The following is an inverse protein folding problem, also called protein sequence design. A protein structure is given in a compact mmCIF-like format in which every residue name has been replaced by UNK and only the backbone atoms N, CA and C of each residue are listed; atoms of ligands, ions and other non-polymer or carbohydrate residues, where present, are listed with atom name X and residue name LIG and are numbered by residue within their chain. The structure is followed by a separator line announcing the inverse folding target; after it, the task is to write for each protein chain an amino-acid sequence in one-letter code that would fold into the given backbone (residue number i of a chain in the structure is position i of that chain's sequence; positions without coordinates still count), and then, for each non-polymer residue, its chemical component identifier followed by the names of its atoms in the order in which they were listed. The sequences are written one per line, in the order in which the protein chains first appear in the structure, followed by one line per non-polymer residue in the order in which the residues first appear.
data_IF_698995737077
#
_entry.id   IF_698995737077
#
_cell.length_a   1.000
_cell.length_b   1.000
_cell.length_c   1.000
_cell.angle_alpha   90.00
_cell.angle_beta   90.00
_cell.angle_gamma   90.00
#
_symmetry.space_group_name_H-M   'P 1'
#
loop_
_entity.id
_entity.type
_entity.pdbx_description
1 polymer ?
#
# COMPACT_ATOMS: atom_id res chain seq x y z
N UNK A 1 -38.20 -38.33 68.68
CA UNK A 1 -37.79 -37.98 67.70
C UNK A 1 -38.62 -37.15 67.11
N UNK A 2 -39.13 -35.31 67.07
CA UNK A 2 -39.11 -34.16 66.49
C UNK A 2 -38.58 -33.21 66.63
N UNK A 3 -38.25 -32.30 65.61
CA UNK A 3 -37.94 -30.91 65.05
C UNK A 3 -38.05 -29.92 66.03
N UNK A 4 -37.33 -29.20 66.19
CA UNK A 4 -37.01 -27.40 65.78
C UNK A 4 -36.62 -27.21 66.92
N UNK A 5 -35.91 -25.84 65.87
CA UNK A 5 -35.14 -24.72 67.09
C UNK A 5 -34.38 -25.11 67.58
N UNK A 6 -33.32 -23.87 67.19
CA UNK A 6 -31.87 -23.57 67.45
C UNK A 6 -31.63 -22.87 66.62
N UNK A 7 -31.89 -21.48 66.61
CA UNK A 7 -31.60 -20.37 65.60
C UNK A 7 -30.88 -19.75 66.00
N UNK A 8 -30.15 -18.77 65.29
CA UNK A 8 -28.75 -17.53 65.81
C UNK A 8 -27.52 -18.35 65.49
N UNK A 9 -26.56 -17.93 64.87
CA UNK A 9 -26.84 -16.64 64.27
C UNK A 9 -25.89 -16.56 62.86
N UNK A 10 -26.40 -15.72 62.25
CA UNK A 10 -26.33 -15.31 60.84
C UNK A 10 -24.99 -14.50 60.92
N UNK A 11 -24.00 -15.07 60.03
CA UNK A 11 -23.19 -13.84 58.77
C UNK A 11 -23.19 -14.94 57.48
N UNK A 12 -23.76 -13.86 56.91
CA UNK A 12 -23.60 -13.85 55.33
C UNK A 12 -22.23 -13.22 54.83
N UNK A 13 -21.45 -14.66 54.56
CA UNK A 13 -20.29 -14.31 53.11
C UNK A 13 -20.94 -13.67 52.18
N UNK A 14 -20.88 -12.70 51.76
CA UNK A 14 -21.30 -11.80 50.43
C UNK A 14 -19.80 -12.30 50.01
N UNK A 15 -19.82 -12.81 48.88
CA UNK A 15 -18.47 -13.01 47.87
C UNK A 15 -18.77 -12.42 47.16
N UNK A 16 -17.80 -10.85 47.35
CA UNK A 16 -17.58 -9.95 46.60
C UNK A 16 -16.50 -10.38 44.96
N UNK A 17 -17.02 -10.53 44.34
CA UNK A 17 -16.53 -10.95 42.83
C UNK A 17 -15.47 -9.76 42.83
N UNK A 18 -14.38 -10.42 42.24
CA UNK A 18 -13.24 -9.36 42.75
C UNK A 18 -13.37 -7.77 41.24
N UNK A 19 -13.25 -6.73 41.86
CA UNK A 19 -13.69 -5.46 41.50
C UNK A 19 -12.02 -5.49 39.84
N UNK A 20 -11.21 -6.20 39.52
CA UNK A 20 -10.02 -6.06 38.83
C UNK A 20 -10.62 -5.82 37.36
N UNK A 21 -11.41 -6.97 36.87
CA UNK A 21 -11.64 -6.98 35.36
C UNK A 21 -12.69 -5.90 34.94
N UNK A 22 -13.01 -4.97 35.34
CA UNK A 22 -14.09 -4.20 34.75
C UNK A 22 -12.86 -2.55 34.42
N UNK A 23 -11.86 -2.44 35.34
CA UNK A 23 -10.96 -1.88 35.69
C UNK A 23 -9.92 -2.16 34.24
N UNK A 24 -9.82 -3.36 34.01
CA UNK A 24 -8.68 -3.80 33.14
C UNK A 24 -8.88 -3.79 31.29
N UNK A 25 -10.44 -3.90 31.39
CA UNK A 25 -11.11 -3.57 29.96
C UNK A 25 -11.54 -2.42 29.89
N UNK A 26 -11.67 -1.05 30.96
CA UNK A 26 -11.81 0.12 30.58
C UNK A 26 -10.42 0.94 30.12
N UNK A 27 -9.18 0.45 30.88
CA UNK A 27 -8.15 0.75 30.58
C UNK A 27 -7.91 0.23 28.76
N UNK A 28 -7.89 -0.74 28.62
CA UNK A 28 -7.67 -1.20 27.14
C UNK A 28 -8.43 -0.25 26.46
N UNK A 29 -10.09 0.24 26.69
CA UNK A 29 -10.71 1.06 25.77
C UNK A 29 -10.13 2.07 25.57
N UNK A 30 -9.44 2.85 26.65
CA UNK A 30 -8.94 4.07 26.80
C UNK A 30 -7.59 4.16 25.69
N UNK A 31 -7.01 3.00 26.26
CA UNK A 31 -5.76 3.38 25.37
C UNK A 31 -5.78 3.18 23.84
N UNK A 32 -7.09 2.25 23.41
CA UNK A 32 -7.44 1.90 22.23
C UNK A 32 -8.13 3.10 21.67
N UNK A 33 -8.69 3.88 22.11
CA UNK A 33 -9.35 5.33 21.94
C UNK A 33 -7.83 6.28 21.54
N UNK A 34 -7.27 6.33 22.62
CA UNK A 34 -6.34 7.53 22.82
C UNK A 34 -5.38 6.97 21.41
N UNK A 35 -5.39 5.78 21.33
CA UNK A 35 -4.19 5.25 19.85
C UNK A 35 -5.17 5.63 18.62
N UNK A 36 -6.40 5.45 18.35
CA UNK A 36 -7.15 6.08 17.63
C UNK A 36 -7.03 7.37 17.73
N UNK A 37 -7.56 8.40 18.54
CA UNK A 37 -7.01 9.72 18.38
C UNK A 37 -5.61 9.98 17.72
N UNK A 38 -4.74 9.57 17.99
CA UNK A 38 -3.27 9.52 17.66
C UNK A 38 -3.33 9.21 16.11
N UNK A 39 -3.49 8.25 15.80
CA UNK A 39 -3.74 7.89 14.27
C UNK A 39 -4.73 8.96 13.84
N UNK A 40 -5.67 9.50 13.89
CA UNK A 40 -6.79 10.63 13.44
C UNK A 40 -5.49 11.86 13.20
N UNK A 41 -5.18 12.56 14.44
CA UNK A 41 -4.57 13.69 14.15
C UNK A 41 -3.12 13.14 13.48
N UNK A 42 -2.57 12.33 13.73
CA UNK A 42 -1.57 11.93 12.11
C UNK A 42 -1.42 12.29 11.09
N UNK A 43 -3.56 11.29 11.17
CA UNK A 43 -3.76 11.23 9.60
C UNK A 43 -4.04 12.77 9.17
N UNK A 44 -4.62 13.68 9.99
CA UNK A 44 -5.20 15.29 9.44
C UNK A 44 -3.81 16.57 9.63
N UNK A 45 -2.77 15.47 9.94
CA UNK A 45 -1.80 16.48 9.85
C UNK A 45 -0.82 16.11 8.44
N UNK A 46 -0.89 15.13 7.97
CA UNK A 46 -0.51 14.47 6.76
C UNK A 46 -1.25 15.04 5.36
N UNK A 47 -0.30 15.06 4.50
CA UNK A 47 -0.45 15.28 3.06
C UNK A 47 -1.07 14.36 2.71
N UNK A 48 -2.11 14.27 2.16
CA UNK A 48 -3.10 13.21 1.56
C UNK A 48 -2.23 12.13 0.87
N UNK A 49 -2.48 11.19 0.63
CA UNK A 49 -1.86 10.34 -1.00
C UNK A 49 -2.90 10.54 -2.20
N UNK A 50 -1.73 10.26 -2.75
CA UNK A 50 -2.55 10.08 -4.27
C UNK A 50 -2.60 8.68 -4.54
N UNK A 51 -4.22 8.70 -5.07
CA UNK A 51 -5.00 6.98 -5.41
C UNK A 51 -6.04 7.53 -6.16
N UNK A 52 -6.51 6.29 -6.76
CA UNK A 52 -7.15 5.95 -7.39
C UNK A 52 -8.20 5.39 -7.89
N UNK A 53 -9.46 6.15 -6.82
CA UNK A 53 -10.25 5.48 -6.49
C UNK A 53 -11.33 4.86 -7.13
N UNK A 54 -11.68 5.67 -8.10
CA UNK A 54 -12.64 5.40 -9.52
C UNK A 54 -12.06 5.01 -10.71
N UNK A 55 -10.73 4.10 -10.69
CA UNK A 55 -10.04 3.52 -11.64
C UNK A 55 -10.86 2.22 -11.87
N UNK A 56 -11.25 1.58 -11.50
CA UNK A 56 -11.60 0.05 -11.16
C UNK A 56 -13.31 0.09 -10.85
N UNK A 57 -14.30 -0.71 -11.90
CA UNK A 57 -15.10 -0.49 -11.48
C UNK A 57 -15.59 -2.68 -10.90
N UNK A 58 -15.74 -2.71 -9.61
CA UNK A 58 -15.17 -3.79 -9.04
C UNK A 58 -15.82 -5.06 -9.26
N UNK A 59 -17.17 -4.24 -10.01
CA UNK A 59 -18.34 -5.43 -10.23
C UNK A 59 -18.06 -6.43 -11.48
N UNK A 60 -17.29 -5.74 -12.24
CA UNK A 60 -17.33 -5.48 -14.11
C UNK A 60 -15.94 -6.58 -13.85
N UNK A 61 -15.07 -6.20 -13.10
CA UNK A 61 -14.12 -6.69 -12.96
C UNK A 61 -14.19 -8.37 -12.27
N UNK A 62 -15.15 -8.39 -11.31
CA UNK A 62 -15.04 -9.73 -10.86
C UNK A 62 -15.92 -10.33 -11.59
N UNK A 63 -16.50 -10.01 -11.78
CA UNK A 63 -17.49 -11.03 -12.89
C UNK A 63 -17.05 -11.43 -14.11
N UNK A 64 -16.01 -10.43 -14.77
CA UNK A 64 -14.84 -11.16 -15.48
C UNK A 64 -14.12 -11.80 -14.88
N UNK A 65 -13.75 -11.69 -14.21
CA UNK A 65 -12.22 -13.08 -13.45
C UNK A 65 -13.41 -14.20 -13.62
N UNK A 66 -14.52 -14.15 -12.79
CA UNK A 66 -15.18 -15.78 -12.42
C UNK A 66 -15.43 -16.28 -14.15
N UNK A 67 -15.80 -15.38 -15.20
CA UNK A 67 -15.92 -15.79 -16.56
C UNK A 67 -14.78 -16.19 -16.82
N UNK A 68 -13.51 -15.84 -16.64
CA UNK A 68 -12.45 -16.54 -17.27
C UNK A 68 -11.73 -18.37 -16.70
N UNK A 69 -11.98 -17.99 -15.00
CA UNK A 69 -11.97 -18.96 -14.15
C UNK A 69 -13.07 -20.35 -14.25
N UNK A 70 -14.11 -19.86 -14.57
CA UNK A 70 -15.11 -21.10 -14.67
C UNK A 70 -14.85 -22.35 -15.09
N UNK A 71 -14.84 -23.22 -14.22
CA UNK A 71 -14.47 -25.48 -14.34
C UNK A 71 -13.09 -24.92 -14.50
N UNK A 72 -12.36 -24.01 -13.98
CA UNK A 72 -11.02 -24.49 -13.82
C UNK A 72 -9.92 -24.46 -12.23
N UNK A 73 -11.68 -24.45 -11.13
CA UNK A 73 -10.59 -23.98 -9.51
C UNK A 73 -11.18 -25.80 -9.16
N UNK A 74 -10.55 -26.08 -8.28
CA UNK A 74 -10.72 -26.92 -7.31
C UNK A 74 -11.62 -26.56 -6.15
N UNK A 75 -11.68 -27.25 -5.52
CA UNK A 75 -12.68 -27.38 -4.10
C UNK A 75 -12.41 -25.64 -3.00
N UNK A 76 -11.22 -25.76 -3.03
CA UNK A 76 -10.70 -25.21 -2.03
C UNK A 76 -10.23 -24.09 -2.83
N UNK A 77 -10.05 -23.65 -4.23
CA UNK A 77 -9.92 -22.35 -5.11
C UNK A 77 -11.47 -22.05 -5.07
N UNK A 78 -12.38 -22.58 -5.51
CA UNK A 78 -13.80 -22.12 -5.23
C UNK A 78 -14.60 -21.56 -4.10
N UNK A 79 -13.67 -22.04 -2.68
CA UNK A 79 -13.98 -21.44 -1.51
C UNK A 79 -13.57 -19.74 -1.34
N UNK A 80 -12.23 -20.39 -1.71
CA UNK A 80 -11.02 -18.80 -1.95
C UNK A 80 -11.88 -18.00 -2.95
N UNK A 81 -12.36 -18.15 -4.20
CA UNK A 81 -13.60 -17.04 -4.83
C UNK A 81 -14.64 -16.59 -4.32
N UNK A 82 -15.02 -17.61 -3.75
CA UNK A 82 -16.14 -16.96 -2.62
C UNK A 82 -15.98 -15.69 -1.96
N UNK A 83 -15.04 -16.50 -0.77
CA UNK A 83 -13.99 -15.34 0.06
C UNK A 83 -13.78 -14.12 -0.34
N UNK A 84 -13.08 -13.99 -1.85
CA UNK A 84 -13.33 -12.90 -2.48
C UNK A 84 -14.48 -12.34 -2.63
N UNK A 85 -15.64 -13.01 -3.33
CA UNK A 85 -16.61 -12.27 -3.57
C UNK A 85 -17.28 -11.55 -2.35
N UNK A 86 -17.30 -12.36 -1.40
CA UNK A 86 -17.72 -11.88 0.22
C UNK A 86 -17.21 -10.67 0.70
N UNK A 87 -15.89 -10.88 0.72
CA UNK A 87 -15.06 -9.60 0.61
C UNK A 87 -14.88 -8.30 0.08
N UNK A 88 -15.35 -8.53 -1.40
CA UNK A 88 -15.03 -7.09 -2.27
C UNK A 88 -16.52 -6.84 -2.45
N UNK A 89 -17.75 -7.77 -2.96
CA UNK A 89 -18.65 -7.65 -3.34
C UNK A 89 -19.85 -7.68 -1.97
N UNK A 90 -19.78 -8.28 -1.04
CA UNK A 90 -20.68 -8.40 0.02
C UNK A 90 -20.45 -7.18 1.22
N UNK A 91 -18.94 -6.36 0.88
CA UNK A 91 -18.32 -5.75 1.91
C UNK A 91 -17.80 -7.03 3.47
N UNK A 92 -18.50 -8.07 3.62
CA UNK A 92 -17.84 -8.45 4.75
C UNK A 92 -16.78 -8.61 5.49
N UNK A 93 -15.83 -7.87 4.77
CA UNK A 93 -14.54 -7.36 5.43
C UNK A 93 -13.42 -8.72 5.42
N UNK A 94 -12.25 -8.11 5.62
CA UNK A 94 -10.99 -9.00 5.70
C UNK A 94 -10.81 -10.61 5.96
N UNK A 95 -11.62 -10.58 7.07
CA UNK A 95 -11.99 -11.89 8.07
C UNK A 95 -12.61 -12.73 7.22
N UNK A 96 -13.50 -12.99 6.41
CA UNK A 96 -13.75 -13.30 5.12
C UNK A 96 -12.78 -14.46 4.24
N UNK A 97 -11.44 -13.74 4.85
CA UNK A 97 -10.14 -14.40 3.31
C UNK A 97 -9.73 -15.13 4.36
N UNK A 98 -9.77 -16.55 4.10
CA UNK A 98 -8.99 -17.87 4.48
C UNK A 98 -7.78 -18.01 4.45
N UNK A 99 -6.94 -19.47 5.39
CA UNK A 99 -5.14 -19.17 5.17
C UNK A 99 -5.36 -19.53 3.75
N UNK A 100 -5.81 -20.48 2.89
CA UNK A 100 -5.32 -20.43 1.56
C UNK A 100 -5.25 -19.62 0.30
N UNK A 101 -6.28 -18.07 0.81
CA UNK A 101 -6.23 -17.24 0.28
C UNK A 101 -5.39 -16.66 -0.76
N UNK A 102 -4.26 -16.26 -0.09
CA UNK A 102 -2.99 -15.82 -0.90
C UNK A 102 -2.56 -16.91 -1.77
N UNK A 103 -2.30 -18.25 -1.54
CA UNK A 103 -2.17 -19.30 -2.30
C UNK A 103 -2.54 -18.80 -3.85
N UNK A 104 -4.06 -19.12 -3.79
CA UNK A 104 -5.18 -18.63 -4.54
C UNK A 104 -4.71 -17.43 -5.53
N UNK A 105 -5.01 -16.21 -4.99
CA UNK A 105 -4.03 -15.13 -5.40
C UNK A 105 -2.87 -15.22 -6.45
N UNK A 106 -2.49 -16.10 -5.99
CA UNK A 106 -0.36 -16.76 -6.50
C UNK A 106 -0.61 -17.35 -7.55
N UNK A 107 -1.51 -18.61 -7.82
CA UNK A 107 -2.26 -18.63 -8.79
C UNK A 107 -2.40 -18.01 -9.70
N UNK A 108 -3.64 -17.55 -9.51
CA UNK A 108 -4.28 -16.42 -10.95
C UNK A 108 -3.33 -15.45 -11.22
N UNK A 109 -2.02 -15.00 -10.59
CA UNK A 109 -1.36 -14.30 -10.91
C UNK A 109 -0.31 -14.91 -11.80
N UNK A 110 -0.13 -16.40 -11.85
CA UNK A 110 1.21 -16.74 -12.51
C UNK A 110 0.91 -18.27 -12.93
N UNK A 111 -0.23 -18.65 -13.30
CA UNK A 111 -0.49 -19.68 -13.65
C UNK A 111 -0.80 -19.56 -15.14
N UNK A 112 0.40 -19.65 -15.80
CA UNK A 112 0.16 -20.13 -17.77
C UNK A 112 -0.48 -20.48 -17.54
N UNK A 113 -1.38 -21.91 -17.33
CA UNK A 113 -2.21 -22.68 -17.87
C UNK A 113 -3.96 -21.51 -17.69
N UNK A 114 -4.06 -20.79 -17.10
CA UNK A 114 -5.14 -20.07 -16.77
C UNK A 114 -5.07 -19.06 -18.01
N UNK A 115 -6.47 -18.23 -19.03
CA UNK A 115 -6.47 -17.19 -19.35
C UNK A 115 -5.79 -15.74 -19.60
N UNK A 116 -4.68 -15.64 -20.24
CA UNK A 116 -3.59 -14.04 -20.25
C UNK A 116 -4.69 -13.27 -19.41
N UNK A 117 -6.01 -12.83 -19.59
CA UNK A 117 -7.00 -11.94 -18.79
C UNK A 117 -7.12 -12.02 -17.07
N UNK A 118 -6.38 -13.29 -16.84
CA UNK A 118 -6.42 -13.61 -15.50
C UNK A 118 -6.13 -12.83 -14.52
N UNK A 119 -4.81 -12.62 -14.50
CA UNK A 119 -3.68 -12.10 -14.19
C UNK A 119 -4.00 -10.09 -13.74
N UNK A 120 -4.80 -10.34 -15.03
CA UNK A 120 -4.83 -8.20 -15.39
C UNK A 120 -6.18 -8.41 -14.35
N UNK A 121 -7.27 -9.49 -14.66
CA UNK A 121 -9.06 -8.99 -13.68
C UNK A 121 -8.13 -8.94 -12.09
N UNK A 122 -7.52 -10.27 -11.50
CA UNK A 122 -7.18 -10.27 -10.49
C UNK A 122 -6.21 -8.97 -10.09
N UNK A 123 -5.07 -8.21 -10.43
CA UNK A 123 -4.46 -7.42 -10.31
C UNK A 123 -5.87 -5.79 -10.20
N UNK A 124 -6.52 -6.02 -10.98
CA UNK A 124 -7.57 -4.78 -10.90
C UNK A 124 -8.79 -4.76 -9.51
N UNK A 125 -9.33 -6.40 -9.34
CA UNK A 125 -10.04 -6.43 -8.16
C UNK A 125 -8.84 -6.60 -6.73
N UNK A 126 -7.72 -6.24 -7.00
CA UNK A 126 -6.75 -5.95 -5.95
C UNK A 126 -6.40 -4.97 -5.49
N UNK A 127 -6.63 -3.69 -6.29
CA UNK A 127 -6.17 -2.86 -6.61
C UNK A 127 -7.36 -2.03 -6.12
N UNK A 128 -8.93 -2.30 -6.30
CA UNK A 128 -9.80 -1.86 -5.50
C UNK A 128 -10.27 -2.29 -3.71
N UNK A 129 -9.02 -3.51 -4.15
CA UNK A 129 -9.64 -4.05 -2.39
C UNK A 129 -8.00 -3.09 -1.64
N UNK A 130 -6.93 -2.62 -2.76
CA UNK A 130 -6.67 -1.71 -1.35
C UNK A 130 -6.74 -0.66 -1.06
N UNK A 131 -7.61 -0.12 -1.39
CA UNK A 131 -8.69 0.72 -0.92
C UNK A 131 -9.28 0.96 0.16
N UNK A 132 -9.48 -0.36 0.79
CA UNK A 132 -10.30 -1.32 1.98
C UNK A 132 -9.46 -0.79 3.18
N UNK A 133 -10.05 -0.60 3.97
CA UNK A 133 -8.95 0.28 5.24
C UNK A 133 -8.59 -0.97 6.48
N UNK A 134 -9.43 -2.44 5.63
CA UNK A 134 -9.02 -3.79 6.50
C UNK A 134 -7.59 -4.48 5.74
N UNK A 135 -7.11 -4.04 4.53
CA UNK A 135 -6.52 -4.98 3.78
C UNK A 135 -5.42 -5.06 4.16
N UNK A 136 -4.63 -4.04 5.56
CA UNK A 136 -3.53 -4.52 5.96
C UNK A 136 -3.33 -6.06 6.49
N UNK A 137 -4.71 -6.45 6.84
CA UNK A 137 -4.87 -7.99 7.56
C UNK A 137 -4.73 -8.82 6.22
N UNK A 138 -4.82 -8.52 5.90
CA UNK A 138 -4.56 -9.82 4.20
C UNK A 138 -3.10 -9.49 3.47
N UNK A 139 -2.51 -8.15 3.79
CA UNK A 139 -0.80 -7.89 3.64
C UNK A 139 0.00 -8.58 4.77
N UNK A 140 -0.96 -8.62 5.93
CA UNK A 140 0.42 -9.38 7.25
C UNK A 140 0.47 -10.96 6.58
N UNK A 141 -1.01 -11.71 6.03
CA UNK A 141 -0.90 -12.97 5.70
C UNK A 141 0.75 -13.46 5.14
N UNK A 142 0.57 -11.97 3.46
CA UNK A 142 1.38 -12.42 3.06
C UNK A 142 2.83 -12.40 3.06
N UNK A 143 3.53 -12.01 4.49
CA UNK A 143 4.62 -12.02 5.22
C UNK A 143 5.60 -13.88 4.85
N UNK A 144 4.20 -14.68 4.64
CA UNK A 144 4.95 -15.71 5.01
C UNK A 144 5.51 -16.21 3.74
N UNK A 145 4.99 -15.87 2.49
CA UNK A 145 5.36 -16.42 0.98
C UNK A 145 5.67 -15.42 0.14
N UNK A 146 5.45 -14.11 0.51
CA UNK A 146 5.62 -12.13 -0.43
C UNK A 146 4.80 -12.58 -1.96
N UNK A 147 4.09 -13.85 -1.82
CA UNK A 147 3.52 -13.41 -3.28
C UNK A 147 2.80 -12.42 -3.60
N UNK A 148 2.45 -11.35 -3.70
CA UNK A 148 2.10 -10.32 -3.87
C UNK A 148 4.04 -9.29 -4.28
N UNK A 149 4.59 -9.37 -3.73
CA UNK A 149 5.45 -8.49 -3.63
C UNK A 149 6.53 -9.58 -4.95
N UNK A 150 6.37 -10.94 -4.35
CA UNK A 150 7.60 -11.79 -5.72
C UNK A 150 6.70 -11.53 -7.38
N UNK A 151 5.63 -11.24 -7.22
CA UNK A 151 4.70 -11.13 -8.14
C UNK A 151 5.43 -9.34 -9.35
N UNK A 152 4.95 -8.18 -8.35
CA UNK A 152 5.79 -7.06 -8.39
C UNK A 152 7.25 -7.00 -8.56
N UNK A 153 7.95 -7.96 -7.81
CA UNK A 153 9.70 -7.97 -8.37
C UNK A 153 9.62 -7.98 -10.36
N UNK A 154 8.68 -8.65 -10.64
CA UNK A 154 8.52 -9.26 -12.07
C UNK A 154 7.87 -7.89 -13.20
N UNK A 155 7.92 -7.22 -12.47
CA UNK A 155 6.81 -5.46 -13.41
C UNK A 155 7.13 -5.01 -15.01
N UNK A 156 8.77 -5.44 -14.58
CA UNK A 156 9.51 -5.01 -16.09
C UNK A 156 9.31 -6.19 -17.46
N UNK A 157 9.17 -7.05 -17.05
CA UNK A 157 8.97 -8.52 -17.37
C UNK A 157 7.47 -8.68 -17.81
N UNK A 158 6.36 -8.13 -16.81
CA UNK A 158 4.87 -8.21 -17.42
C UNK A 158 4.54 -7.57 -18.63
N UNK A 159 3.12 -8.08 -19.64
CA UNK A 159 2.61 -7.26 -20.71
C UNK A 159 1.95 -5.59 -20.13
N UNK A 160 2.33 -4.57 -21.02
CA UNK A 160 1.51 -3.05 -20.43
C UNK A 160 0.35 -3.51 -19.65
N UNK A 161 -0.67 -4.31 -20.06
CA UNK A 161 -1.87 -3.98 -19.26
C UNK A 161 -1.36 -4.16 -17.50
N UNK A 162 -0.94 -5.42 -17.55
CA UNK A 162 -0.44 -6.07 -16.03
C UNK A 162 0.02 -5.14 -15.18
N UNK A 163 1.67 -4.55 -16.02
CA UNK A 163 2.07 -3.22 -15.36
C UNK A 163 1.31 -2.44 -14.95
N UNK A 164 0.63 -2.02 -16.20
CA UNK A 164 -0.54 -0.86 -15.80
C UNK A 164 -1.77 -1.44 -14.25
N UNK A 165 -2.13 -2.29 -14.40
CA UNK A 165 -2.93 -2.74 -13.30
C UNK A 165 -2.21 -3.01 -11.94
N UNK A 166 -0.72 -3.29 -12.21
CA UNK A 166 0.25 -3.88 -11.10
C UNK A 166 0.42 -1.98 -10.01
N UNK A 167 0.82 -1.30 -11.02
CA UNK A 167 1.11 0.37 -10.76
C UNK A 167 -0.43 0.57 -9.91
N UNK A 168 -1.38 0.59 -10.43
CA UNK A 168 -2.32 1.21 -9.40
C UNK A 168 -2.52 0.27 -8.40
N UNK A 169 -2.36 -1.12 -8.59
CA UNK A 169 -2.91 -1.65 -7.17
C UNK A 169 -1.78 -1.33 -6.09
N UNK A 170 0.09 -1.19 -6.42
CA UNK A 170 1.07 -0.64 -5.59
C UNK A 170 -0.02 0.92 -5.01
N UNK A 171 -0.22 1.44 -6.04
CA UNK A 171 -0.62 3.27 -5.68
C UNK A 171 -1.47 3.35 -4.84
N UNK A 172 -2.34 2.62 -5.10
CA UNK A 172 -3.64 2.83 -4.17
C UNK A 172 -3.29 2.02 -2.77
N UNK A 173 -2.49 0.95 -2.67
CA UNK A 173 -2.29 1.00 -1.01
C UNK A 173 -1.46 2.11 -0.15
N UNK A 174 -1.01 3.26 -0.42
CA UNK A 174 -1.01 4.46 0.08
C UNK A 174 -2.02 5.06 0.73
N UNK A 175 -3.42 4.26 0.32
CA UNK A 175 -4.66 5.29 0.51
C UNK A 175 -4.41 5.00 2.38
N UNK A 176 -4.82 3.90 3.23
CA UNK A 176 -4.47 3.39 4.10
C UNK A 176 -2.94 3.41 4.95
N UNK A 177 -3.33 4.05 6.49
CA UNK A 177 -1.61 3.96 7.15
C UNK A 177 -0.92 2.36 7.03
N UNK A 178 -1.55 1.90 7.50
CA UNK A 178 -0.53 0.35 7.66
C UNK A 178 -0.23 -0.42 6.01
N UNK A 179 -1.35 -0.09 5.22
CA UNK A 179 -0.91 -0.79 3.98
C UNK A 179 0.50 -0.52 3.13
N UNK A 180 0.42 1.17 3.33
CA UNK A 180 1.58 2.30 3.15
C UNK A 180 2.76 2.33 3.55
N UNK A 181 2.58 1.26 5.47
CA UNK A 181 3.80 1.00 5.90
C UNK A 181 4.32 0.11 5.31
N UNK A 182 3.42 -1.64 4.83
CA UNK A 182 3.70 -2.26 4.71
C UNK A 182 4.39 -2.01 3.36
N UNK A 183 4.13 -1.64 2.40
CA UNK A 183 4.93 -1.22 1.12
C UNK A 183 6.54 -0.90 1.55
N UNK A 184 6.64 -0.41 2.34
CA UNK A 184 7.95 0.27 3.31
C UNK A 184 8.77 -0.57 4.10
N UNK A 185 7.92 -1.97 4.41
CA UNK A 185 9.07 -2.51 5.45
C UNK A 185 9.93 -3.22 4.52
N UNK A 186 11.23 -3.12 5.44
CA UNK A 186 12.40 -3.23 5.17
C UNK A 186 13.20 -4.60 4.89
N UNK A 187 12.25 -5.94 6.12
CA UNK A 187 12.59 -6.95 6.37
C UNK A 187 12.58 -7.73 5.00
N UNK A 188 14.00 -8.59 4.75
CA UNK A 188 14.69 -8.81 3.27
C UNK A 188 14.71 -10.33 3.17
N UNK A 189 14.29 -10.65 2.38
CA UNK A 189 14.26 -12.18 1.74
C UNK A 189 14.49 -12.42 0.45
N UNK A 190 14.94 -13.92 -0.10
CA UNK A 190 15.64 -14.58 -0.74
C UNK A 190 14.71 -14.71 -1.99
N UNK A 191 14.72 -14.22 -2.91
CA UNK A 191 13.59 -14.52 -4.46
C UNK A 191 14.56 -14.04 -5.53
N UNK A 192 14.48 -15.12 -6.64
CA UNK A 192 15.25 -14.93 -7.30
C UNK A 192 16.98 -15.01 -7.45
N UNK A 193 17.41 -15.28 -6.63
CA UNK A 193 18.65 -15.25 -6.16
C UNK A 193 19.03 -13.50 -5.24
N UNK A 194 17.69 -12.86 -5.63
CA UNK A 194 18.45 -11.30 -5.31
C UNK A 194 17.99 -11.18 -3.79
N UNK A 195 18.32 -11.20 -2.86
CA UNK A 195 18.14 -10.39 -1.45
C UNK A 195 17.05 -8.79 -1.98
N UNK A 196 15.55 -8.95 -2.00
CA UNK A 196 14.91 -8.28 -1.42
C UNK A 196 13.62 -7.89 -0.50
N UNK A 197 13.41 -6.70 -0.70
CA UNK A 197 12.03 -6.17 0.63
C UNK A 197 10.60 -5.30 0.08
N UNK A 198 9.95 -5.19 0.49
CA UNK A 198 8.74 -4.32 -0.01
C UNK A 198 9.02 -3.13 -0.34
N UNK A 199 10.09 -2.55 0.40
CA UNK A 199 10.42 -0.59 -0.06
C UNK A 199 10.74 -1.27 -1.38
N UNK A 200 12.12 -2.51 -1.52
CA UNK A 200 12.86 -2.27 -2.89
C UNK A 200 11.85 -2.35 -3.98
N UNK A 201 11.07 -3.18 -3.84
CA UNK A 201 10.55 -3.85 -4.99
C UNK A 201 8.94 -2.72 -4.98
N UNK A 202 8.72 -1.84 -3.86
CA UNK A 202 7.86 -1.19 -4.31
C UNK A 202 8.34 0.36 -4.99
N UNK A 203 9.73 0.32 -4.61
CA UNK A 203 10.87 1.28 -5.50
C UNK A 203 10.89 0.90 -6.88
N UNK A 204 11.26 -0.54 -7.05
CA UNK A 204 11.14 -0.52 -8.25
C UNK A 204 9.94 -0.54 -9.56
N UNK A 205 8.90 -0.72 -8.69
CA UNK A 205 7.94 -0.33 -9.46
C UNK A 205 7.41 1.19 -9.59
N UNK A 206 7.95 1.84 -8.85
CA UNK A 206 7.77 3.34 -8.87
C UNK A 206 8.91 3.65 -10.41
N UNK A 207 9.65 3.35 -9.90
CA UNK A 207 10.84 3.73 -11.36
C UNK A 207 10.51 2.98 -12.71
N UNK A 208 9.69 1.83 -12.89
CA UNK A 208 9.68 1.35 -14.02
C UNK A 208 8.50 2.17 -14.28
N UNK A 209 7.26 2.49 -14.04
CA UNK A 209 6.24 3.67 -14.28
C UNK A 209 6.15 5.12 -14.55
N UNK A 210 7.54 5.48 -13.81
CA UNK A 210 7.77 6.95 -14.08
C UNK A 210 7.94 6.64 -15.44
N UNK A 211 9.24 5.86 -16.07
CA UNK A 211 10.31 6.03 -16.69
C UNK A 211 9.49 5.16 -18.04
N UNK A 212 8.34 4.36 -17.75
CA UNK A 212 7.33 4.39 -19.07
C UNK A 212 7.09 5.35 -20.37
N UNK A 213 6.87 4.84 -21.21
CA UNK A 213 6.93 5.21 -22.56
C UNK A 213 4.82 5.75 -22.77
N UNK A 214 4.30 4.44 -21.35
CA UNK A 214 2.59 4.73 -21.92
C UNK A 214 2.57 5.85 -20.17
N UNK A 215 1.22 6.33 -20.81
CA UNK A 215 0.56 8.11 -20.01
C UNK A 215 0.28 7.67 -18.68
N UNK A 216 -0.47 6.54 -18.77
CA UNK A 216 -1.40 6.42 -17.23
C UNK A 216 -0.14 5.50 -16.49
N UNK A 217 1.03 4.99 -16.78
CA UNK A 217 1.53 4.42 -16.11
C UNK A 217 2.84 5.76 -15.60
N UNK A 218 2.99 6.71 -15.96
CA UNK A 218 3.78 7.88 -16.07
C UNK A 218 3.09 8.65 -15.33
N UNK A 219 1.63 8.92 -15.18
CA UNK A 219 0.91 10.03 -14.25
C UNK A 219 0.82 8.54 -12.93
N UNK A 220 0.34 7.58 -13.00
CA UNK A 220 0.31 6.66 -11.69
C UNK A 220 2.28 6.71 -11.13
N UNK A 221 3.45 6.40 -11.32
CA UNK A 221 4.39 6.64 -11.58
C UNK A 221 5.00 7.90 -10.78
N UNK A 222 4.72 9.28 -10.86
CA UNK A 222 4.56 10.21 -10.38
C UNK A 222 3.35 10.49 -8.88
N UNK A 223 2.94 9.35 -8.34
CA UNK A 223 1.57 9.69 -7.60
C UNK A 223 2.56 8.60 -6.68
N UNK A 224 3.15 7.73 -7.22
CA UNK A 224 3.99 6.75 -5.97
C UNK A 224 4.89 7.38 -5.66
N UNK A 225 5.75 8.05 -6.37
CA UNK A 225 6.85 9.09 -6.03
C UNK A 225 6.31 9.99 -5.05
N UNK A 226 5.29 10.78 -4.94
CA UNK A 226 4.71 11.73 -4.30
C UNK A 226 4.87 11.18 -3.27
N UNK A 227 3.65 10.02 -3.24
CA UNK A 227 3.56 9.17 -2.06
C UNK A 227 4.66 8.82 -0.89
N UNK A 228 5.20 7.93 -1.55
CA UNK A 228 6.79 7.72 -1.27
C UNK A 228 7.68 8.75 -0.61
N UNK A 229 7.69 9.84 -1.20
CA UNK A 229 8.10 11.01 -0.45
C UNK A 229 7.78 12.08 0.72
N UNK A 230 6.16 11.61 0.44
CA UNK A 230 5.51 12.10 1.99
C UNK A 230 5.73 10.98 3.02
N UNK A 231 6.33 9.87 2.49
CA UNK A 231 6.45 8.81 3.67
C UNK A 231 8.50 8.98 4.04
N UNK A 232 8.98 8.87 5.15
CA UNK A 232 9.96 9.04 5.39
C UNK A 232 10.71 7.31 4.53
N UNK A 233 11.24 7.97 3.91
CA UNK A 233 12.00 6.63 2.98
C UNK A 233 13.84 7.10 3.39
N UNK A 234 14.69 5.52 3.22
CA UNK A 234 15.99 5.75 3.02
C UNK A 234 16.82 6.41 2.57
N UNK A 235 18.20 6.51 2.59
CA UNK A 235 18.63 7.66 1.60
C UNK A 235 18.90 7.10 0.00
N UNK A 236 19.19 5.78 0.72
CA UNK A 236 19.40 5.15 -1.16
C UNK A 236 18.23 5.00 -1.94
N UNK A 237 16.90 4.96 -1.10
CA UNK A 237 15.85 4.86 -1.85
C UNK A 237 15.60 6.01 -2.33
N UNK A 238 15.88 6.98 -1.57
CA UNK A 238 15.85 8.58 -2.04
C UNK A 238 16.70 9.29 -3.31
N UNK A 239 17.87 8.29 -3.33
CA UNK A 239 18.47 8.79 -4.70
C UNK A 239 18.42 7.94 -5.65
N UNK A 240 17.90 6.86 -5.44
CA UNK A 240 17.49 5.77 -6.99
C UNK A 240 16.39 6.72 -7.48
N UNK A 241 14.86 7.11 -6.67
CA UNK A 241 13.86 7.51 -7.24
C UNK A 241 14.16 8.92 -7.43
N UNK A 242 15.15 9.77 -7.12
CA UNK A 242 15.90 11.62 -7.64
C UNK A 242 16.28 11.18 -9.17
N UNK A 243 17.11 10.22 -8.77
CA UNK A 243 17.56 9.58 -10.42
C UNK A 243 16.25 9.49 -11.68
N UNK A 244 15.27 8.32 -11.62
CA UNK A 244 14.64 8.41 -12.30
C UNK A 244 13.79 9.61 -12.20
N UNK A 245 13.83 10.46 -11.85
CA UNK A 245 12.64 11.71 -11.51
C UNK A 245 13.72 12.61 -12.77
N UNK A 246 14.66 12.77 -12.56
CA UNK A 246 15.44 13.56 -13.37
C UNK A 246 15.36 13.29 -14.72
N UNK A 247 15.58 11.32 -14.75
CA UNK A 247 15.55 11.22 -16.02
C UNK A 247 14.15 11.12 -16.94
N UNK A 248 12.71 11.16 -15.88
CA UNK A 248 11.84 11.66 -16.47
C UNK A 248 11.53 13.23 -16.92
N UNK A 249 12.35 13.99 -15.93
CA UNK A 249 12.32 15.56 -16.20
C UNK A 249 12.82 16.11 -17.70
N UNK A 250 13.71 15.09 -18.60
CA UNK A 250 14.55 15.41 -20.03
C UNK A 250 13.26 16.34 -20.76
N UNK A 251 12.29 15.36 -20.29
CA UNK A 251 10.93 16.54 -20.84
C UNK A 251 10.37 17.39 -20.09
N UNK A 252 9.81 18.41 -20.57
CA UNK A 252 8.39 18.86 -19.86
C UNK A 252 7.46 17.79 -19.99
N UNK A 253 6.33 17.53 -18.32
CA UNK A 253 5.42 16.85 -18.34
C UNK A 253 4.31 17.76 -18.14
N UNK A 254 3.12 17.11 -17.68
CA UNK A 254 2.26 17.88 -17.44
C UNK A 254 2.15 18.46 -16.36
N UNK A 255 1.65 19.63 -16.24
CA UNK A 255 2.05 20.70 -14.65
C UNK A 255 1.70 19.63 -13.23
N UNK A 256 0.48 19.15 -13.17
CA UNK A 256 0.16 18.16 -12.01
C UNK A 256 1.81 16.84 -12.15
N UNK A 257 1.82 16.17 -13.09
CA UNK A 257 2.74 15.42 -13.06
C UNK A 257 4.38 16.47 -12.77
N UNK A 258 5.05 17.16 -12.98
CA UNK A 258 5.99 18.45 -12.44
C UNK A 258 5.91 18.73 -11.25
N UNK A 259 4.58 18.95 -10.71
CA UNK A 259 4.53 19.37 -9.34
C UNK A 259 4.72 17.73 -8.37
N UNK A 260 4.13 16.83 -8.43
CA UNK A 260 4.35 15.91 -8.08
C UNK A 260 5.81 15.84 -7.60
N UNK A 261 6.23 15.41 -8.97
CA UNK A 261 8.22 15.63 -8.71
C UNK A 261 8.76 16.19 -8.38
N UNK A 262 8.49 18.00 -8.60
CA UNK A 262 9.22 18.78 -7.31
C UNK A 262 8.92 18.38 -5.97
N UNK A 263 7.67 18.23 -5.48
CA UNK A 263 7.54 18.20 -4.43
C UNK A 263 8.43 16.97 -3.45
N UNK A 264 8.72 15.62 -4.70
CA UNK A 264 9.36 14.47 -4.18
C UNK A 264 10.61 14.76 -3.93
N UNK A 265 11.26 15.72 -5.14
CA UNK A 265 12.74 16.20 -5.22
C UNK A 265 12.73 16.85 -3.43
N UNK A 266 11.83 18.03 -3.45
CA UNK A 266 12.32 18.89 -2.12
C UNK A 266 12.12 17.70 -0.63
N UNK A 267 11.79 16.94 -0.89
CA UNK A 267 11.36 16.08 0.44
C UNK A 267 13.20 15.07 0.44
N UNK A 268 13.62 14.66 -0.66
CA UNK A 268 14.39 13.71 -1.09
C UNK A 268 15.89 14.54 -0.58
N UNK A 269 15.75 15.91 -1.07
CA UNK A 269 17.15 16.89 -0.73
C UNK A 269 16.70 16.94 1.16
N UNK A 270 15.94 16.80 1.84
CA UNK A 270 15.52 16.96 3.50
C UNK A 270 16.37 15.61 3.85
N UNK A 271 15.86 14.20 2.84
CA UNK A 271 16.45 12.86 3.43
C UNK A 271 17.56 12.97 3.13
N UNK A 272 18.28 13.11 1.74
CA UNK A 272 19.81 12.93 1.20
C UNK A 272 20.04 14.50 0.95
N UNK A 273 21.05 14.96 2.43
CA UNK A 273 21.13 16.17 2.44
C UNK A 273 22.35 16.23 0.98
N UNK A 274 23.06 15.14 0.82
CA UNK A 274 24.16 15.65 0.02
C UNK A 274 23.96 14.95 -1.26
N UNK A 275 23.56 13.45 -1.68
CA UNK A 275 24.24 13.14 -2.76
C UNK A 275 22.92 13.66 -3.75
N UNK A 276 21.59 13.46 -3.14
CA UNK A 276 20.59 14.02 -4.25
C UNK A 276 20.82 15.84 -4.90
N UNK A 277 20.98 16.48 -3.74
CA UNK A 277 21.77 17.87 -4.54
C UNK A 277 22.80 17.70 -5.63
N UNK A 278 23.55 16.54 -5.25
CA UNK A 278 24.68 16.38 -6.31
C UNK A 278 24.11 15.67 -7.32
N UNK A 279 23.37 14.73 -7.98
CA UNK A 279 22.71 14.14 -8.46
C UNK A 279 22.23 15.22 -9.31
N UNK A 280 20.97 16.23 -8.95
CA UNK A 280 20.35 17.33 -9.98
C UNK A 280 21.57 18.21 -10.11
N UNK A 281 22.71 18.70 -9.69
CA UNK A 281 24.01 19.62 -10.58
C UNK A 281 24.10 18.11 -11.49
N UNK A 282 24.68 17.32 -11.15
CA UNK A 282 25.31 16.55 -12.01
C UNK A 282 24.43 15.90 -13.14
N UNK A 283 23.44 15.52 -13.79
CA UNK A 283 22.71 14.78 -14.45
C UNK A 283 21.40 15.64 -14.99
N UNK A 284 20.18 15.83 -14.50
CA UNK A 284 19.43 16.22 -14.55
C UNK A 284 19.07 18.11 -14.90
N UNK A 285 18.17 17.92 -15.89
CA UNK A 285 17.58 19.24 -16.25
C UNK A 285 17.48 19.88 -15.00
N UNK A 286 18.14 21.47 -14.99
CA UNK A 286 18.16 22.33 -12.90
C UNK A 286 16.85 22.66 -12.62
N UNK A 287 15.97 22.40 -11.80
CA UNK A 287 14.55 22.40 -11.65
C UNK A 287 14.13 24.22 -11.71
N UNK A 288 15.23 24.96 -11.97
CA UNK A 288 15.23 26.18 -12.25
C UNK A 288 14.13 26.75 -13.84
N UNK A 289 14.94 25.40 -14.86
CA UNK A 289 14.50 25.29 -15.91
C UNK A 289 13.03 25.15 -16.00
N UNK A 290 12.45 24.71 -15.01
CA UNK A 290 10.49 24.82 -15.48
C UNK A 290 9.70 25.92 -14.54
N UNK A 291 10.94 27.08 -14.02
CA UNK A 291 10.08 28.21 -13.80
C UNK A 291 9.07 29.13 -14.65
N UNK A 292 7.91 29.56 -14.07
CA UNK A 292 7.12 29.90 -14.49
C UNK A 292 6.05 28.79 -14.67
N UNK A 293 5.72 27.72 -14.81
CA UNK A 293 5.12 27.06 -15.24
C UNK A 293 3.58 26.62 -13.91
N UNK A 294 4.00 27.08 -12.68
CA UNK A 294 2.81 27.55 -11.97
C UNK A 294 3.33 27.70 -10.78
N UNK A 295 2.52 28.78 -9.97
CA UNK A 295 3.21 28.85 -8.63
C UNK A 295 3.77 28.02 -7.74
N UNK A 296 2.76 27.34 -7.43
CA UNK A 296 3.34 26.40 -6.54
C UNK A 296 4.73 25.48 -7.08
N UNK A 297 4.58 24.95 -8.30
CA UNK A 297 5.82 24.56 -8.73
C UNK A 297 7.36 25.81 -8.85
N UNK A 298 7.24 26.90 -8.31
CA UNK A 298 7.65 28.22 -8.68
C UNK A 298 8.25 28.33 -6.46
N UNK A 299 7.77 28.14 -6.07
CA UNK A 299 7.87 27.87 -4.54
C UNK A 299 8.50 26.85 -4.16
N UNK A 300 8.45 25.43 -4.99
CA UNK A 300 8.99 24.34 -4.95
C UNK A 300 10.95 24.40 -5.52
N UNK A 301 10.77 24.69 -6.54
CA UNK A 301 11.68 25.59 -7.21
C UNK A 301 12.76 26.30 -6.21
N UNK A 302 12.10 27.38 -5.79
CA UNK A 302 13.10 28.12 -4.89
C UNK A 302 13.56 27.28 -3.54
N UNK A 303 13.10 25.81 -2.95
CA UNK A 303 12.98 25.72 -2.27
C UNK A 303 14.27 24.58 -2.00
N UNK A 304 14.05 23.79 -3.51
CA UNK A 304 15.52 23.05 -4.16
C UNK A 304 16.72 23.99 -4.25
N UNK A 305 16.62 24.98 -4.78
CA UNK A 305 17.54 25.85 -5.47
C UNK A 305 18.23 26.23 -4.28
N UNK A 306 17.76 26.36 -2.76
CA UNK A 306 18.80 26.99 -1.49
C UNK A 306 19.13 25.70 -0.96
N UNK A 307 19.29 24.39 -1.30
CA UNK A 307 19.95 23.29 -1.37
C UNK A 307 21.10 22.75 -2.36
N UNK A 308 20.90 23.07 -3.40
CA UNK A 308 21.33 22.63 -4.82
C UNK A 308 22.64 23.77 -4.73
N UNK A 309 23.28 23.88 -3.71
CA UNK A 309 24.15 25.30 -3.95
C UNK A 309 25.53 24.64 -4.09
#
# INVERSE_FOLDING_TARGET
GDFSQLNKMSESVETQLPAGDADAAQIVQNLEDDERKEREEKKKNREPPIVYKDAIDVHIEFDTLVGLIDGKLNEEEQQSLEELHQYMLQDEGSWALGENFLEFIGRLLTDKSLNEGVSLRTLNVLAAAALKDDVILMLHQDRRQHIMMNYAYGVDRLPLPQQQALTLFICNLFENLGSSEWLLYISEWSYNNNQISNIRVTTKVAVNAILSEDEDMRDRGTAILYNLATKEVFDDVAVELTMAVLQFLSKPPPEAQLFRCLKAIARFCQISAQDVPQLIQMIGPHPSSFKGSSQRNDDLIAEISRKVR
#
